data_IF_856196702395
#
_entry.id   IF_856196702395
#
_cell.length_a   1.000
_cell.length_b   1.000
_cell.length_c   1.000
_cell.angle_alpha   90.00
_cell.angle_beta   90.00
_cell.angle_gamma   90.00
#
_symmetry.space_group_name_H-M   'P 1'
#
loop_
_entity.id
_entity.type
_entity.pdbx_description
1 polymer ?
#
# COMPACT_ATOMS: atom_id res chain seq x y z
N UNK A 1 -17.17 -44.56 20.47
CA UNK A 1 -16.59 -44.86 18.62
C UNK A 1 -16.68 -43.02 18.35
N UNK A 2 -15.46 -42.60 19.01
CA UNK A 2 -15.27 -41.10 18.61
C UNK A 2 -13.45 -41.01 18.42
N UNK A 3 -12.98 -42.36 18.42
CA UNK A 3 -11.64 -42.36 18.07
C UNK A 3 -10.67 -42.20 16.30
N UNK A 4 -11.55 -42.20 15.58
CA UNK A 4 -11.12 -42.67 13.76
C UNK A 4 -11.65 -41.88 13.44
N UNK A 5 -11.90 -40.14 13.51
CA UNK A 5 -11.97 -39.33 12.55
C UNK A 5 -10.83 -38.24 12.62
N UNK A 6 -9.59 -38.93 13.33
CA UNK A 6 -8.68 -37.41 13.49
C UNK A 6 -7.47 -38.30 12.55
N UNK A 7 -7.18 -39.15 11.78
CA UNK A 7 -6.18 -39.17 11.28
C UNK A 7 -6.07 -39.34 9.98
N UNK A 8 -6.76 -38.21 9.30
CA UNK A 8 -6.80 -37.92 8.03
C UNK A 8 -6.92 -36.36 7.24
N UNK A 9 -6.33 -35.93 8.16
CA UNK A 9 -5.91 -34.40 8.15
C UNK A 9 -4.37 -33.86 7.90
N UNK A 10 -3.28 -34.56 7.92
CA UNK A 10 -1.72 -34.53 7.68
C UNK A 10 -1.42 -34.90 6.57
N UNK A 11 -2.07 -34.83 5.26
CA UNK A 11 -1.38 -34.52 3.95
C UNK A 11 -0.25 -33.56 4.30
N UNK A 12 1.08 -33.53 4.21
CA UNK A 12 1.95 -33.00 4.49
C UNK A 12 1.68 -32.25 2.83
N UNK A 13 1.38 -30.78 2.77
CA UNK A 13 2.03 -30.52 1.24
C UNK A 13 3.22 -30.68 1.19
N UNK A 14 3.20 -31.44 0.40
CA UNK A 14 4.98 -31.58 -0.27
C UNK A 14 5.29 -29.97 -1.26
N UNK A 15 6.34 -29.12 -0.39
CA UNK A 15 6.73 -28.15 -1.03
C UNK A 15 7.45 -28.76 -2.39
N UNK A 16 6.49 -28.12 -3.70
CA UNK A 16 6.71 -27.65 -4.66
C UNK A 16 7.45 -26.64 -5.14
N UNK A 17 8.89 -27.31 -6.33
CA UNK A 17 9.35 -26.60 -6.74
C UNK A 17 9.41 -26.18 -8.01
N UNK A 18 9.65 -25.08 -9.07
CA UNK A 18 10.27 -24.91 -10.55
C UNK A 18 11.00 -25.32 -10.35
N UNK A 19 11.40 -26.63 -11.70
CA UNK A 19 12.56 -26.82 -12.15
C UNK A 19 13.47 -26.35 -13.49
N UNK A 20 14.05 -26.09 -14.22
CA UNK A 20 14.61 -26.42 -15.14
C UNK A 20 14.86 -27.38 -15.92
N UNK A 21 14.33 -28.13 -17.12
CA UNK A 21 15.39 -28.86 -17.55
C UNK A 21 15.68 -28.93 -18.87
N UNK A 22 16.85 -29.76 -19.27
CA UNK A 22 17.02 -29.75 -20.85
C UNK A 22 17.25 -31.27 -21.03
N UNK A 23 16.64 -31.73 -21.89
CA UNK A 23 16.96 -32.90 -22.36
C UNK A 23 17.21 -32.98 -23.92
N UNK A 24 16.92 -34.73 -24.30
CA UNK A 24 17.12 -34.70 -26.09
C UNK A 24 15.30 -35.61 -25.96
N UNK A 25 14.84 -35.45 -26.97
CA UNK A 25 13.52 -36.11 -27.31
C UNK A 25 14.11 -37.04 -28.12
N UNK A 26 13.12 -38.00 -28.45
CA UNK A 26 13.38 -39.44 -29.33
C UNK A 26 14.02 -39.37 -30.58
N UNK A 27 13.94 -38.28 -31.11
CA UNK A 27 14.16 -37.56 -32.15
C UNK A 27 16.10 -37.28 -32.29
N UNK A 28 16.40 -37.11 -30.84
CA UNK A 28 17.79 -36.48 -30.85
C UNK A 28 17.90 -35.29 -30.16
N UNK A 29 16.67 -34.42 -30.60
CA UNK A 29 16.67 -32.82 -30.47
C UNK A 29 16.47 -32.28 -29.20
N UNK A 30 17.75 -31.11 -28.99
CA UNK A 30 17.63 -30.35 -27.63
C UNK A 30 16.11 -30.10 -27.33
N UNK A 31 15.69 -30.00 -26.50
CA UNK A 31 14.52 -29.46 -26.09
C UNK A 31 14.71 -28.90 -24.41
N UNK A 32 13.66 -28.07 -24.17
CA UNK A 32 14.03 -27.15 -23.01
C UNK A 32 12.62 -26.65 -22.08
N UNK A 33 12.73 -26.96 -20.96
CA UNK A 33 11.60 -26.86 -20.47
C UNK A 33 11.39 -26.46 -18.75
N UNK A 34 10.28 -26.07 -18.41
CA UNK A 34 9.94 -25.97 -17.06
C UNK A 34 8.60 -26.70 -16.23
N UNK A 35 9.08 -27.50 -15.25
CA UNK A 35 8.27 -28.23 -14.43
C UNK A 35 8.56 -28.59 -12.81
N UNK A 36 6.98 -28.00 -12.36
CA UNK A 36 7.08 -28.47 -11.02
C UNK A 36 6.90 -29.55 -10.17
N UNK A 37 8.17 -29.92 -9.40
CA UNK A 37 8.05 -31.42 -8.45
C UNK A 37 8.49 -30.96 -7.35
N UNK A 38 8.55 -32.24 -6.65
CA UNK A 38 9.00 -32.05 -4.89
C UNK A 38 10.65 -32.25 -5.12
N UNK A 39 10.96 -32.55 -6.21
CA UNK A 39 12.97 -33.20 -5.84
C UNK A 39 12.90 -33.34 -7.76
N UNK A 40 14.50 -33.40 -8.19
CA UNK A 40 15.26 -33.67 -9.30
C UNK A 40 14.66 -35.17 -9.53
N UNK A 41 14.61 -35.75 -8.42
CA UNK A 41 13.89 -36.75 -9.72
C UNK A 41 12.86 -37.31 -9.72
N UNK A 42 12.05 -36.34 -9.36
CA UNK A 42 10.63 -36.15 -9.96
C UNK A 42 10.53 -35.80 -10.90
N UNK A 43 11.34 -35.17 -11.60
CA UNK A 43 11.40 -34.21 -12.95
C UNK A 43 11.83 -35.48 -14.22
N UNK A 44 13.18 -36.01 -13.31
CA UNK A 44 13.78 -36.95 -14.48
C UNK A 44 12.49 -38.33 -14.46
N UNK A 45 11.67 -38.66 -13.73
CA UNK A 45 11.02 -39.55 -14.22
C UNK A 45 9.92 -39.29 -14.84
N UNK A 46 9.57 -37.65 -14.68
CA UNK A 46 8.23 -37.58 -15.36
C UNK A 46 8.52 -36.98 -16.99
N UNK A 47 9.66 -36.38 -16.98
CA UNK A 47 10.34 -36.44 -18.33
C UNK A 47 10.57 -37.76 -19.14
N UNK A 48 11.46 -39.19 -18.25
CA UNK A 48 11.54 -39.96 -19.25
C UNK A 48 10.10 -40.60 -19.56
N UNK A 49 8.70 -40.59 -18.88
CA UNK A 49 7.32 -41.36 -19.01
C UNK A 49 7.18 -40.50 -20.80
N UNK A 50 7.81 -39.19 -20.74
CA UNK A 50 7.15 -38.23 -21.77
C UNK A 50 8.30 -38.30 -23.05
N UNK A 51 8.90 -39.26 -23.00
CA UNK A 51 10.22 -39.87 -23.57
C UNK A 51 11.19 -38.60 -24.13
N UNK A 52 11.63 -37.88 -23.20
CA UNK A 52 12.85 -37.22 -22.77
C UNK A 52 13.90 -37.49 -22.02
N UNK A 53 15.52 -37.73 -22.36
CA UNK A 53 16.25 -38.04 -21.40
C UNK A 53 16.52 -36.84 -21.17
N UNK A 54 16.66 -36.38 -19.75
CA UNK A 54 16.90 -34.87 -19.07
C UNK A 54 18.35 -35.07 -19.50
N UNK A 55 19.08 -34.39 -19.69
CA UNK A 55 20.85 -34.02 -19.46
C UNK A 55 21.16 -33.60 -18.15
N UNK A 56 20.05 -32.05 -17.85
CA UNK A 56 20.71 -31.46 -17.16
C UNK A 56 19.16 -30.98 -16.46
N UNK A 57 19.07 -30.78 -14.93
CA UNK A 57 17.99 -30.06 -13.81
C UNK A 57 19.00 -29.08 -13.27
N UNK A 58 17.99 -28.21 -13.18
CA UNK A 58 18.21 -26.82 -12.10
C UNK A 58 17.49 -26.62 -11.44
N UNK A 59 17.54 -26.62 -10.39
CA UNK A 59 16.37 -26.11 -9.59
C UNK A 59 16.19 -24.27 -9.80
N UNK A 60 14.75 -23.99 -9.70
CA UNK A 60 14.68 -22.53 -10.60
C UNK A 60 15.19 -21.69 -9.02
N UNK A 61 16.09 -20.97 -9.06
CA UNK A 61 16.40 -20.12 -7.88
C UNK A 61 15.25 -18.97 -7.97
N UNK A 62 14.37 -18.98 -6.95
CA UNK A 62 13.80 -17.38 -7.41
C UNK A 62 14.50 -16.55 -7.49
N UNK A 63 14.69 -15.99 -8.48
CA UNK A 63 14.75 -14.52 -9.36
C UNK A 63 13.50 -14.16 -8.84
N UNK A 64 13.24 -13.03 -7.33
CA UNK A 64 12.07 -12.90 -7.47
C UNK A 64 11.68 -12.01 -8.77
N UNK A 65 10.54 -12.09 -9.11
CA UNK A 65 9.64 -12.11 -10.45
C UNK A 65 9.56 -10.28 -10.07
N UNK A 66 9.69 -9.38 -11.05
CA UNK A 66 9.43 -8.30 -11.02
C UNK A 66 7.65 -8.38 -10.16
N UNK A 67 7.98 -7.36 -9.22
CA UNK A 67 6.90 -7.20 -8.77
C UNK A 67 5.40 -5.98 -9.34
N UNK A 68 4.11 -7.01 -8.87
CA UNK A 68 2.98 -6.14 -9.46
C UNK A 68 2.40 -5.15 -8.66
N UNK A 69 2.35 -4.35 -9.10
CA UNK A 69 2.25 -2.57 -8.05
C UNK A 69 0.80 -2.67 -8.83
N UNK A 70 -0.36 -2.01 -7.54
CA UNK A 70 -1.04 -1.34 -8.04
C UNK A 70 -1.32 -0.92 -9.08
N UNK A 71 -0.61 0.27 -9.76
CA UNK A 71 -0.45 0.81 -11.15
C UNK A 71 -0.52 -0.61 -11.87
N UNK A 72 -0.03 -1.23 -11.90
CA UNK A 72 -0.25 -2.77 -13.13
C UNK A 72 -1.49 -3.75 -13.20
N UNK A 73 -2.09 -3.62 -11.85
CA UNK A 73 -3.70 -4.09 -11.36
C UNK A 73 -4.34 -2.86 -12.05
N UNK A 74 -4.35 -1.72 -12.17
CA UNK A 74 -5.45 -0.58 -12.20
C UNK A 74 -5.07 -0.71 -14.43
N UNK A 75 -3.82 -0.82 -14.70
CA UNK A 75 -3.70 -0.63 -16.12
C UNK A 75 -4.34 -2.30 -16.70
N UNK A 76 -4.09 -3.55 -15.79
CA UNK A 76 -5.07 -4.61 -16.49
C UNK A 76 -6.10 -4.57 -16.39
N UNK A 77 -6.82 -3.87 -15.48
CA UNK A 77 -7.99 -3.32 -15.10
C UNK A 77 -9.08 -2.82 -16.73
N UNK A 78 -7.79 -1.90 -16.69
CA UNK A 78 -8.67 -0.88 -17.66
C UNK A 78 -8.07 -1.40 -19.11
N UNK A 79 -7.54 -2.40 -19.34
CA UNK A 79 -7.48 -2.81 -20.92
C UNK A 79 -8.41 -4.20 -21.19
N UNK A 80 -8.43 -4.55 -19.80
CA UNK A 80 -10.01 -6.04 -19.36
C UNK A 80 -10.98 -5.05 -20.09
N UNK A 81 -11.63 -3.68 -19.02
CA UNK A 81 -12.79 -3.23 -19.27
C UNK A 81 -12.99 -3.19 -20.73
N UNK A 82 -11.87 -2.36 -21.21
CA UNK A 82 -11.82 -1.30 -22.95
C UNK A 82 -12.02 -2.97 -23.95
N UNK A 83 -11.60 -3.86 -23.43
CA UNK A 83 -11.66 -4.94 -24.61
C UNK A 83 -12.76 -5.30 -24.82
N UNK A 84 -13.55 -5.74 -23.40
CA UNK A 84 -14.84 -6.26 -22.87
C UNK A 84 -16.18 -5.89 -23.79
N UNK A 85 -15.74 -3.96 -23.59
CA UNK A 85 -16.52 -3.20 -24.01
C UNK A 85 -16.39 -3.13 -25.68
N UNK A 86 -15.39 -3.14 -25.95
CA UNK A 86 -15.76 -3.37 -27.63
C UNK A 86 -16.16 -4.67 -28.15
N UNK A 87 -16.03 -5.89 -26.91
CA UNK A 87 -17.07 -6.94 -27.79
C UNK A 87 -15.82 -7.91 -27.64
N UNK A 88 -14.78 -7.66 -27.55
CA UNK A 88 -13.78 -9.05 -27.47
C UNK A 88 -14.14 -10.17 -26.28
N UNK A 89 -13.88 -11.49 -26.55
CA UNK A 89 -14.26 -12.34 -25.55
C UNK A 89 -13.03 -12.33 -24.41
N UNK A 90 -13.75 -12.80 -23.22
CA UNK A 90 -12.66 -12.46 -22.19
C UNK A 90 -11.77 -13.30 -22.35
N UNK A 91 -11.68 -14.65 -22.80
CA UNK A 91 -10.29 -15.01 -22.92
C UNK A 91 -9.57 -14.55 -23.70
N UNK A 92 -9.97 -14.32 -25.24
CA UNK A 92 -9.15 -13.51 -26.08
C UNK A 92 -8.64 -12.33 -25.17
N UNK A 93 -9.33 -11.52 -24.46
CA UNK A 93 -8.98 -10.06 -23.78
C UNK A 93 -7.83 -10.82 -22.70
N UNK A 94 -8.29 -11.80 -22.16
CA UNK A 94 -6.97 -12.21 -21.22
C UNK A 94 -5.49 -12.46 -22.13
N UNK A 95 -5.35 -12.95 -23.19
CA UNK A 95 -4.39 -13.68 -23.98
C UNK A 95 -4.14 -12.02 -24.45
N UNK A 96 -4.41 -11.30 -24.80
CA UNK A 96 -4.40 -9.86 -25.37
C UNK A 96 -3.64 -9.33 -24.94
N UNK A 97 -3.78 -9.61 -23.16
CA UNK A 97 -3.27 -8.43 -21.81
C UNK A 97 -1.80 -9.12 -21.59
N UNK A 98 -1.73 -10.76 -21.80
CA UNK A 98 -0.63 -11.47 -21.01
C UNK A 98 0.47 -11.02 -21.80
N UNK A 99 0.09 -11.18 -23.35
CA UNK A 99 1.03 -10.71 -24.19
C UNK A 99 1.67 -9.68 -24.25
N UNK A 100 0.64 -8.15 -24.04
CA UNK A 100 1.07 -6.78 -24.41
C UNK A 100 1.52 -6.42 -23.16
N UNK A 101 1.67 -6.83 -21.95
CA UNK A 101 2.19 -6.13 -20.76
C UNK A 101 3.30 -6.50 -20.54
N UNK A 102 4.13 -5.10 -20.31
CA UNK A 102 5.30 -4.87 -19.70
C UNK A 102 5.97 -5.62 -18.68
N UNK A 103 5.21 -6.06 -17.27
CA UNK A 103 5.72 -6.71 -16.06
C UNK A 103 5.56 -8.39 -16.81
N UNK A 104 6.60 -8.63 -16.79
CA UNK A 104 5.75 -10.60 -17.02
C UNK A 104 5.35 -11.25 -15.96
N UNK A 105 5.78 -10.83 -14.58
CA UNK A 105 4.72 -11.34 -13.78
C UNK A 105 3.14 -11.09 -13.85
N UNK A 106 3.17 -10.51 -14.18
CA UNK A 106 1.41 -9.61 -14.45
C UNK A 106 0.71 -10.75 -15.69
N UNK A 107 2.06 -10.80 -16.47
CA UNK A 107 1.53 -11.70 -17.54
C UNK A 107 1.20 -13.10 -17.32
N UNK A 108 2.35 -13.16 -16.35
CA UNK A 108 2.25 -15.05 -15.68
C UNK A 108 0.85 -15.29 -14.78
N UNK A 109 0.38 -13.76 -14.04
CA UNK A 109 -0.67 -14.14 -13.25
C UNK A 109 -2.32 -13.97 -13.67
N UNK A 110 -2.29 -12.98 -15.16
CA UNK A 110 -3.33 -12.60 -15.84
C UNK A 110 -3.28 -14.73 -16.81
N UNK A 111 -2.35 -14.92 -16.93
CA UNK A 111 -2.59 -16.74 -17.66
C UNK A 111 -2.80 -17.63 -16.93
N UNK A 112 -2.56 -17.55 -15.41
CA UNK A 112 -3.08 -18.47 -14.65
C UNK A 112 -4.46 -18.19 -13.88
N UNK A 113 -5.31 -16.87 -14.36
CA UNK A 113 -6.35 -16.60 -13.87
C UNK A 113 -6.99 -17.01 -15.37
N UNK A 114 -6.64 -16.67 -16.57
CA UNK A 114 -7.21 -17.24 -17.85
C UNK A 114 -7.21 -18.94 -17.95
N UNK A 115 -6.37 -19.87 -17.22
CA UNK A 115 -6.26 -20.92 -17.24
C UNK A 115 -7.50 -21.35 -16.15
N UNK A 116 -7.77 -21.11 -15.25
CA UNK A 116 -9.07 -21.12 -14.16
C UNK A 116 -9.84 -21.20 -15.04
N UNK A 117 -10.36 -20.01 -15.42
CA UNK A 117 -11.92 -19.73 -16.19
C UNK A 117 -12.00 -20.61 -17.70
N UNK A 118 -10.92 -20.50 -18.08
CA UNK A 118 -11.30 -21.66 -19.38
C UNK A 118 -11.21 -23.33 -18.53
N UNK A 119 -11.20 -23.45 -17.39
CA UNK A 119 -11.65 -24.96 -16.92
C UNK A 119 -12.66 -24.94 -16.15
N UNK A 120 -13.34 -23.54 -16.17
CA UNK A 120 -14.95 -23.43 -15.84
C UNK A 120 -15.33 -22.83 -14.10
N UNK A 121 -14.04 -22.22 -13.86
CA UNK A 121 -13.90 -21.32 -12.20
C UNK A 121 -14.77 -20.28 -12.58
N UNK A 122 -15.68 -19.78 -11.97
CA UNK A 122 -16.39 -18.06 -12.47
C UNK A 122 -14.81 -17.17 -12.28
N UNK A 123 -15.31 -16.04 -12.78
CA UNK A 123 -14.28 -15.28 -13.04
C UNK A 123 -13.94 -14.66 -11.46
N UNK A 124 -14.93 -14.27 -10.50
CA UNK A 124 -14.75 -13.93 -9.52
C UNK A 124 -13.98 -14.99 -8.29
N UNK A 125 -14.39 -15.84 -8.40
CA UNK A 125 -13.60 -16.88 -7.92
C UNK A 125 -11.85 -17.27 -8.17
N UNK A 126 -11.95 -17.04 -9.40
CA UNK A 126 -10.21 -17.03 -9.89
C UNK A 126 -9.46 -16.05 -9.49
N UNK A 127 -10.16 -14.34 -9.07
CA UNK A 127 -9.36 -13.32 -8.92
C UNK A 127 -9.70 -13.86 -7.48
N UNK A 128 -10.32 -14.11 -6.57
CA UNK A 128 -10.17 -14.81 -5.00
C UNK A 128 -9.00 -15.59 -4.98
N UNK A 129 -8.32 -16.04 -5.42
CA UNK A 129 -7.13 -17.14 -5.61
C UNK A 129 -6.02 -16.27 -5.25
N UNK A 130 -5.94 -15.11 -5.63
CA UNK A 130 -5.08 -14.26 -5.50
C UNK A 130 -5.64 -12.61 -4.61
N UNK A 131 -5.67 -12.81 -3.62
CA UNK A 131 -6.15 -11.52 -2.37
C UNK A 131 -4.56 -10.21 -2.65
N UNK A 132 -3.79 -10.79 -3.09
CA UNK A 132 -2.67 -9.43 -2.29
C UNK A 132 -2.89 -8.64 -3.84
N UNK A 133 -3.51 -9.19 -5.10
CA UNK A 133 -3.80 -7.90 -5.89
C UNK A 133 -5.16 -7.54 -6.12
N UNK A 134 -6.12 -8.46 -5.84
CA UNK A 134 -7.55 -8.53 -6.04
C UNK A 134 -8.20 -8.26 -4.32
N UNK A 135 -8.72 -7.34 -4.43
CA UNK A 135 -9.24 -7.20 -2.74
C UNK A 135 -10.85 -7.88 -2.86
N UNK A 136 -11.80 -8.00 -1.75
CA UNK A 136 -12.90 -8.37 -1.62
C UNK A 136 -13.63 -7.59 -2.44
N UNK A 137 -13.56 -6.26 -2.31
CA UNK A 137 -14.41 -5.18 -3.51
C UNK A 137 -14.18 -5.48 -4.58
N UNK A 138 -12.87 -5.61 -5.43
CA UNK A 138 -12.84 -6.13 -7.01
C UNK A 138 -13.52 -7.48 -6.91
N UNK A 139 -13.16 -8.76 -6.50
CA UNK A 139 -13.78 -9.72 -6.89
C UNK A 139 -15.86 -9.91 -6.17
N UNK A 140 -15.86 -9.04 -5.75
CA UNK A 140 -17.43 -8.93 -5.22
C UNK A 140 -18.00 -7.97 -6.35
N UNK A 141 -17.91 -6.97 -7.01
CA UNK A 141 -17.92 -6.59 -8.11
C UNK A 141 -17.85 -7.06 -9.56
N UNK A 142 -16.89 -7.67 -9.62
CA UNK A 142 -17.05 -8.89 -10.46
C UNK A 142 -17.94 -9.96 -10.28
N UNK A 143 -18.27 -10.51 -9.35
CA UNK A 143 -19.22 -11.68 -9.00
C UNK A 143 -20.46 -10.69 -9.67
N UNK A 144 -21.07 -9.52 -8.93
CA UNK A 144 -22.09 -9.33 -9.35
C UNK A 144 -22.23 -9.02 -10.86
N UNK A 145 -21.30 -8.70 -11.56
CA UNK A 145 -20.85 -8.31 -12.87
C UNK A 145 -21.55 -9.75 -13.76
N UNK A 146 -21.11 -10.99 -13.18
CA UNK A 146 -21.15 -12.42 -13.83
C UNK A 146 -22.36 -12.55 -13.65
N UNK A 147 -22.72 -12.53 -12.34
CA UNK A 147 -24.34 -13.19 -12.17
C UNK A 147 -25.19 -12.02 -13.25
N UNK A 148 -25.18 -10.91 -13.10
CA UNK A 148 -26.18 -9.72 -14.11
C UNK A 148 -26.27 -10.00 -15.20
N UNK A 149 -24.76 -10.69 -15.73
CA UNK A 149 -24.65 -10.26 -17.39
C UNK A 149 -24.30 -9.15 -17.94
N UNK A 150 -24.10 -8.53 -17.01
CA UNK A 150 -22.97 -7.06 -17.08
C UNK A 150 -21.90 -6.82 -16.83
N UNK A 151 -21.10 -7.57 -16.81
CA UNK A 151 -19.43 -7.50 -16.23
C UNK A 151 -18.60 -6.81 -16.97
N UNK A 152 -18.84 -6.28 -18.31
CA UNK A 152 -18.23 -5.23 -19.42
C UNK A 152 -18.54 -3.93 -18.54
N UNK A 153 -20.12 -3.33 -18.57
CA UNK A 153 -20.09 -2.59 -17.45
C UNK A 153 -19.69 -2.01 -16.01
N UNK A 154 -19.22 -3.35 -15.45
CA UNK A 154 -18.76 -3.43 -14.04
C UNK A 154 -17.82 -3.55 -13.81
N UNK A 155 -16.69 -4.08 -15.15
CA UNK A 155 -15.31 -3.61 -15.43
C UNK A 155 -14.78 -2.00 -15.52
N UNK A 156 -16.01 -1.54 -16.36
CA UNK A 156 -15.41 -0.47 -16.39
C UNK A 156 -15.30 0.64 -15.31
N UNK A 157 -16.55 0.66 -14.37
CA UNK A 157 -16.94 1.09 -12.98
C UNK A 157 -15.58 0.90 -12.09
N UNK A 158 -15.10 -0.88 -12.53
CA UNK A 158 -13.70 -0.71 -11.46
C UNK A 158 -12.58 -0.01 -11.99
N UNK A 159 -12.28 -0.29 -13.40
CA UNK A 159 -11.29 0.19 -13.80
C UNK A 159 -11.60 2.10 -13.14
N UNK A 160 -12.19 2.68 -13.47
CA UNK A 160 -12.75 4.20 -13.24
C UNK A 160 -12.38 4.15 -11.63
N UNK A 161 -12.87 3.56 -10.55
CA UNK A 161 -12.67 3.35 -9.38
C UNK A 161 -11.15 2.96 -9.02
N UNK A 162 -10.62 2.09 -9.66
CA UNK A 162 -8.77 1.88 -9.28
C UNK A 162 -8.39 3.55 -10.09
N UNK A 163 -8.21 3.79 -10.95
CA UNK A 163 -8.10 4.87 -11.53
C UNK A 163 -7.78 6.22 -10.20
N UNK A 164 -9.43 6.16 -9.83
CA UNK A 164 -9.39 7.08 -8.98
C UNK A 164 -8.51 7.20 -8.02
N UNK A 165 -9.02 6.16 -7.13
CA UNK A 165 -8.26 5.54 -5.99
C UNK A 165 -6.52 5.73 -5.91
N UNK A 166 -6.05 5.61 -7.14
CA UNK A 166 -4.84 5.34 -7.70
C UNK A 166 -4.04 6.72 -7.92
N UNK A 167 -4.80 7.29 -8.23
CA UNK A 167 -5.03 9.17 -8.46
C UNK A 167 -4.51 9.62 -7.48
N UNK A 168 -5.54 9.89 -5.93
CA UNK A 168 -5.45 10.02 -5.11
C UNK A 168 -3.99 9.72 -3.97
N UNK A 169 -3.91 8.27 -4.03
CA UNK A 169 -2.27 8.39 -3.16
C UNK A 169 -1.34 8.56 -4.00
N UNK A 170 -1.42 8.81 -5.48
CA UNK A 170 -0.30 9.04 -6.13
C UNK A 170 -0.25 11.12 -5.87
N UNK A 171 -1.13 11.78 -5.41
CA UNK A 171 -0.88 12.96 -5.42
C UNK A 171 -0.45 13.36 -3.98
N UNK A 172 -0.95 12.68 -2.35
CA UNK A 172 -0.23 12.43 -1.45
C UNK A 172 1.05 11.80 -1.25
N UNK A 173 1.28 11.06 -2.14
CA UNK A 173 2.96 10.76 -1.91
C UNK A 173 3.21 11.87 -3.10
N UNK A 174 3.26 12.18 -3.87
CA UNK A 174 4.09 13.47 -4.64
C UNK A 174 3.95 14.34 -3.38
N UNK A 175 2.98 15.06 -2.73
CA UNK A 175 3.34 16.09 -2.00
C UNK A 175 4.41 15.83 -0.90
N UNK A 176 4.11 14.36 -0.40
CA UNK A 176 5.30 14.50 1.13
C UNK A 176 6.83 14.20 0.39
N UNK A 177 7.04 14.16 -1.19
CA UNK A 177 7.95 13.98 -1.43
C UNK A 177 9.23 14.47 -1.27
N UNK A 178 8.57 15.94 -1.53
CA UNK A 178 10.10 17.38 -1.27
C UNK A 178 10.04 17.67 0.34
N UNK A 179 9.15 17.58 1.18
CA UNK A 179 9.04 17.26 2.66
C UNK A 179 10.30 16.38 3.13
N UNK A 180 9.72 15.45 3.00
CA UNK A 180 10.33 14.20 3.10
C UNK A 180 12.08 13.75 2.77
N UNK A 181 12.32 14.42 1.14
CA UNK A 181 13.63 14.74 1.11
C UNK A 181 14.55 15.83 1.67
N UNK A 182 13.75 16.96 2.27
CA UNK A 182 14.49 18.27 2.73
C UNK A 182 14.78 17.39 3.75
N UNK A 183 14.41 16.68 5.00
CA UNK A 183 14.12 16.42 6.43
C UNK A 183 15.23 15.02 6.27
N UNK A 184 15.46 14.26 4.96
CA UNK A 184 16.74 13.60 5.02
C UNK A 184 18.17 14.41 4.91
N UNK A 185 18.07 15.21 3.91
CA UNK A 185 19.17 15.62 3.80
C UNK A 185 19.37 16.25 4.55
N UNK A 186 18.47 17.62 5.86
CA UNK A 186 19.26 17.65 7.04
C UNK A 186 19.36 16.92 8.42
N UNK A 187 19.15 15.80 8.13
CA UNK A 187 19.52 14.79 9.09
C UNK A 187 21.00 14.32 8.79
N UNK A 188 21.23 14.09 7.27
CA UNK A 188 23.05 13.75 6.65
C UNK A 188 23.55 15.08 6.99
N UNK A 189 23.06 16.14 6.65
CA UNK A 189 23.85 17.37 7.28
C UNK A 189 24.63 17.47 8.60
N UNK A 190 22.76 17.40 9.51
CA UNK A 190 23.19 17.24 10.89
C UNK A 190 24.73 16.15 11.48
N UNK A 191 24.33 14.73 10.75
CA UNK A 191 25.55 13.84 11.36
C UNK A 191 26.75 14.30 10.86
N UNK A 192 27.11 14.91 9.96
CA UNK A 192 28.16 15.07 9.01
C UNK A 192 29.05 16.80 10.17
N UNK A 193 28.24 17.09 10.53
CA UNK A 193 28.44 18.60 11.42
C UNK A 193 28.81 17.83 12.80
N UNK A 194 28.13 16.99 13.47
CA UNK A 194 28.06 16.46 14.75
C UNK A 194 29.18 15.63 14.75
N UNK A 195 29.43 14.95 14.07
CA UNK A 195 30.62 13.86 13.25
C UNK A 195 31.94 14.53 13.30
N UNK A 196 32.34 15.34 12.06
CA UNK A 196 33.48 16.06 11.99
C UNK A 196 33.76 17.18 12.22
N UNK A 197 32.68 18.19 12.09
CA UNK A 197 32.48 19.78 12.11
C UNK A 197 33.04 20.15 14.25
N UNK A 198 31.95 19.89 14.79
CA UNK A 198 32.20 19.89 16.06
C UNK A 198 32.89 19.58 16.92
N UNK A 199 33.75 18.23 16.41
CA UNK A 199 35.05 17.68 17.02
C UNK A 199 36.47 18.32 16.72
N UNK A 200 36.27 19.03 15.20
CA UNK A 200 37.35 19.73 14.90
C UNK A 200 37.42 21.30 15.46
N UNK A 201 36.42 22.14 15.91
CA UNK A 201 36.19 22.85 16.84
C UNK A 201 36.19 22.83 18.46
N UNK A 202 36.11 21.68 18.35
CA UNK A 202 36.35 21.05 19.85
C UNK A 202 37.94 21.17 20.52
N UNK A 203 38.52 20.48 19.65
CA UNK A 203 40.09 20.46 19.68
C UNK A 203 40.55 22.02 19.52
N UNK A 204 40.63 23.04 18.60
CA UNK A 204 40.24 24.59 18.71
C UNK A 204 39.93 24.67 20.18
N UNK A 205 38.70 25.18 20.73
CA UNK A 205 38.09 25.55 21.97
C UNK A 205 39.06 24.62 23.11
N UNK A 206 39.76 23.47 23.26
CA UNK A 206 40.66 22.93 24.34
C UNK A 206 41.71 23.46 24.25
N UNK A 207 42.48 24.42 23.15
CA UNK A 207 43.59 24.77 22.97
C UNK A 207 43.81 25.96 23.33
N UNK A 208 42.74 26.60 23.73
CA UNK A 208 42.68 28.35 23.75
C UNK A 208 42.12 28.07 26.15
N UNK A 209 41.83 26.66 26.64
CA UNK A 209 42.01 26.51 27.88
C UNK A 209 40.69 27.88 28.50
N UNK A 210 39.86 28.23 27.80
CA UNK A 210 38.82 28.83 28.29
C UNK A 210 37.19 28.15 28.51
N UNK A 211 36.79 28.27 29.68
CA UNK A 211 35.34 28.26 30.27
C UNK A 211 34.46 28.02 29.01
N UNK A 212 33.75 26.86 28.82
CA UNK A 212 32.61 26.94 27.62
C UNK A 212 31.24 27.11 28.05
N UNK A 213 30.42 27.98 27.14
CA UNK A 213 28.83 28.12 27.39
C UNK A 213 28.11 26.97 27.51
N UNK A 214 27.20 26.74 28.29
CA UNK A 214 26.33 25.88 28.40
C UNK A 214 25.74 25.23 27.28
N UNK A 215 25.36 25.81 25.85
CA UNK A 215 25.03 25.03 24.94
C UNK A 215 25.80 24.50 24.14
N UNK A 216 27.51 25.20 24.37
CA UNK A 216 28.55 24.88 23.10
C UNK A 216 28.70 23.17 24.13
N UNK A 217 28.85 23.10 25.50
CA UNK A 217 29.30 21.62 26.22
C UNK A 217 27.99 20.97 26.04
N UNK A 218 27.04 21.61 25.67
CA UNK A 218 25.41 20.36 25.11
C UNK A 218 25.98 19.72 23.74
N UNK A 219 26.09 20.77 22.88
CA UNK A 219 26.36 19.97 21.57
C UNK A 219 27.80 19.43 21.77
N UNK A 220 28.53 19.73 22.47
CA UNK A 220 29.71 18.81 22.11
C UNK A 220 29.80 17.66 22.95
N UNK A 221 28.96 17.15 23.90
CA UNK A 221 28.38 15.77 24.60
C UNK A 221 27.96 14.89 23.65
N UNK A 222 26.84 15.77 23.00
CA UNK A 222 26.16 15.00 21.50
C UNK A 222 26.97 14.81 20.85
N UNK A 223 28.28 15.31 20.28
CA UNK A 223 29.24 15.36 19.56
C UNK A 223 30.05 13.92 19.77
N UNK A 224 30.58 13.92 21.22
CA UNK A 224 31.28 12.85 21.74
C UNK A 224 30.51 11.50 21.57
N UNK A 225 28.98 11.78 22.03
CA UNK A 225 28.44 10.63 22.15
C UNK A 225 28.22 9.86 20.51
N UNK A 226 27.90 10.87 19.94
CA UNK A 226 27.79 10.12 18.19
C UNK A 226 29.17 9.90 17.59
N UNK A 227 30.49 10.51 18.13
CA UNK A 227 31.52 10.42 16.97
C UNK A 227 32.11 8.48 18.23
N UNK A 228 31.41 8.35 19.28
CA UNK A 228 32.06 7.24 19.84
C UNK A 228 31.29 6.28 19.54
N UNK A 229 30.08 6.34 19.42
CA UNK A 229 29.29 5.60 18.93
C UNK A 229 28.71 5.11 18.12
N UNK A 230 28.81 5.81 16.77
CA UNK A 230 28.08 5.83 15.29
C UNK A 230 27.77 4.45 15.22
N UNK A 231 28.37 3.42 15.28
CA UNK A 231 28.56 2.18 14.17
C UNK A 231 27.44 1.41 15.25
N UNK A 232 27.08 1.73 16.40
CA UNK A 232 25.53 1.34 16.98
C UNK A 232 24.50 2.21 17.18
N UNK A 233 24.73 3.51 16.87
CA UNK A 233 23.91 4.59 16.63
C UNK A 233 22.68 4.27 15.36
N UNK A 234 23.59 4.39 14.43
CA UNK A 234 22.59 4.33 12.65
C UNK A 234 21.71 2.90 12.62
N UNK A 235 22.87 1.62 13.08
CA UNK A 235 22.14 0.58 13.10
C UNK A 235 21.07 0.44 13.98
N UNK A 236 20.73 0.84 15.06
CA UNK A 236 19.76 0.73 16.02
C UNK A 236 18.54 1.98 15.12
N UNK A 237 19.03 2.75 15.01
CA UNK A 237 18.12 4.15 14.63
C UNK A 237 17.12 2.93 13.20
N UNK A 238 17.88 2.42 12.35
CA UNK A 238 17.25 2.05 10.73
C UNK A 238 16.74 0.21 11.54
N UNK A 239 17.28 -0.57 12.18
CA UNK A 239 16.63 -1.50 12.80
C UNK A 239 15.17 -1.04 13.63
N UNK A 240 15.06 0.00 14.10
CA UNK A 240 14.42 0.37 14.88
C UNK A 240 13.01 1.17 13.94
N UNK A 241 13.55 1.65 13.20
CA UNK A 241 12.66 2.15 11.80
C UNK A 241 11.90 0.91 11.79
N UNK A 242 12.93 -0.27 10.86
CA UNK A 242 12.39 -1.38 9.93
C UNK A 242 11.37 -2.05 11.38
N UNK A 243 11.79 -2.22 12.02
CA UNK A 243 10.47 -3.11 13.30
C UNK A 243 9.72 -1.95 13.41
N UNK A 244 9.64 -1.20 13.19
CA UNK A 244 8.27 -0.02 13.46
C UNK A 244 7.39 -0.10 12.37
N UNK A 245 7.97 0.01 11.12
CA UNK A 245 6.90 -0.19 9.78
C UNK A 245 6.21 -1.56 9.45
N UNK A 246 7.31 -2.23 10.20
CA UNK A 246 7.00 -4.11 10.08
C UNK A 246 5.84 -4.16 10.87
N UNK A 247 6.02 -4.16 12.41
CA UNK A 247 5.05 -3.66 13.56
C UNK A 247 3.62 -3.07 12.60
N UNK A 248 3.69 -1.81 12.41
CA UNK A 248 2.79 -1.16 11.67
C UNK A 248 1.79 -2.06 10.52
N UNK A 249 2.97 -2.91 9.84
CA UNK A 249 2.19 -3.34 8.76
C UNK A 249 1.35 -4.64 9.46
N UNK A 250 1.98 -5.53 10.24
CA UNK A 250 1.61 -6.65 10.44
C UNK A 250 0.29 -6.75 11.76
N UNK A 251 0.54 -5.61 12.56
CA UNK A 251 -0.17 -5.47 14.09
C UNK A 251 -1.35 -4.94 13.94
N UNK A 252 -2.52 -5.08 13.85
CA UNK A 252 -3.93 -4.68 13.88
C UNK A 252 -3.78 -3.84 15.22
N UNK A 253 -3.71 -3.83 15.97
CA UNK A 253 -3.36 -2.83 17.08
C UNK A 253 -2.81 -1.73 16.81
N UNK A 254 -1.46 -1.91 16.14
CA UNK A 254 -0.49 -1.04 15.69
C UNK A 254 -1.05 0.33 14.66
N UNK A 255 -1.83 -0.50 14.13
CA UNK A 255 -2.49 0.44 12.82
C UNK A 255 -3.87 0.68 13.17
N UNK A 256 -4.50 0.03 14.31
CA UNK A 256 -5.59 1.29 15.22
C UNK A 256 -5.07 2.35 15.67
N UNK A 257 -4.23 2.25 16.37
CA UNK A 257 -3.07 3.54 17.19
C UNK A 257 -2.87 4.30 15.99
N UNK A 258 -2.00 3.75 15.62
CA UNK A 258 -1.52 5.10 14.22
C UNK A 258 -2.80 5.37 13.40
N UNK A 259 -3.36 4.62 12.75
CA UNK A 259 -4.75 5.24 11.94
C UNK A 259 -5.60 6.42 12.69
N UNK A 260 -5.44 6.21 14.27
CA UNK A 260 -6.37 7.25 14.78
C UNK A 260 -5.45 8.83 15.33
N UNK A 261 -3.79 8.23 15.72
CA UNK A 261 -3.55 9.16 15.54
C UNK A 261 -3.10 10.15 14.32
N UNK A 262 -3.00 9.35 13.47
CA UNK A 262 -2.65 10.69 12.22
C UNK A 262 -4.02 11.33 11.47
N UNK A 263 -5.45 10.54 12.08
CA UNK A 263 -6.48 11.75 12.33
C UNK A 263 -6.34 12.83 12.98
N UNK A 264 -5.99 12.50 13.78
CA UNK A 264 -5.71 13.58 14.92
C UNK A 264 -4.19 14.80 14.74
N UNK A 265 -3.73 14.26 13.85
CA UNK A 265 -1.82 14.67 13.43
C UNK A 265 -2.89 16.54 12.52
N UNK A 266 -1.68 17.34 13.16
CA UNK A 266 -2.48 18.44 12.60
C UNK A 266 -1.58 18.41 11.42
N UNK A 267 -2.39 19.77 10.33
CA UNK A 267 -2.45 19.36 8.85
C UNK A 267 -2.41 18.18 8.02
N UNK A 268 -2.05 17.30 8.97
CA UNK A 268 -2.42 15.66 7.97
C UNK A 268 -3.58 15.17 7.99
N UNK A 269 -4.16 14.91 9.35
CA UNK A 269 -5.26 14.90 9.81
C UNK A 269 -6.44 15.49 8.69
N UNK A 270 -6.37 16.29 8.30
CA UNK A 270 -7.20 17.13 7.45
C UNK A 270 -6.98 16.15 6.01
N UNK A 271 -6.22 15.95 5.51
CA UNK A 271 -6.00 15.37 4.42
C UNK A 271 -6.07 14.01 4.29
N UNK A 272 -6.27 12.88 5.57
CA UNK A 272 -6.09 11.81 5.44
C UNK A 272 -7.94 11.51 5.58
N UNK A 273 -8.33 12.35 6.80
CA UNK A 273 -9.66 12.63 6.60
C UNK A 273 -10.73 12.32 5.14
N UNK A 274 -10.37 13.53 4.34
CA UNK A 274 -10.87 13.86 3.35
C UNK A 274 -10.49 12.64 2.32
N UNK A 275 -9.32 12.16 1.72
CA UNK A 275 -9.37 10.78 0.79
C UNK A 275 -9.95 9.69 1.54
N UNK A 276 -9.90 9.43 2.81
CA UNK A 276 -10.79 8.34 3.45
C UNK A 276 -11.91 8.49 3.22
N UNK A 277 -12.92 9.61 3.39
CA UNK A 277 -13.81 9.64 3.23
C UNK A 277 -14.48 9.88 1.49
N UNK A 278 -13.72 10.41 0.62
CA UNK A 278 -13.81 10.17 -0.78
C UNK A 278 -13.80 8.77 -1.24
N UNK A 279 -13.08 7.94 -0.64
CA UNK A 279 -12.50 6.65 -0.65
C UNK A 279 -13.61 5.66 -0.12
N UNK A 280 -14.26 5.56 0.55
CA UNK A 280 -15.73 5.69 1.35
C UNK A 280 -16.53 5.72 0.63
N UNK A 281 -17.18 7.14 0.51
CA UNK A 281 -18.45 7.34 -0.55
C UNK A 281 -17.96 6.99 -1.80
N UNK A 282 -16.53 6.89 -2.64
CA UNK A 282 -16.25 6.55 -3.90
C UNK A 282 -16.82 4.91 -4.04
N UNK A 283 -16.50 3.99 -3.05
CA UNK A 283 -16.46 2.27 -2.88
C UNK A 283 -18.17 2.05 -2.76
N UNK A 284 -18.82 2.72 -2.13
CA UNK A 284 -19.94 2.99 -1.81
C UNK A 284 -21.67 3.32 -3.29
N UNK A 285 -20.82 4.36 -3.45
CA UNK A 285 -21.35 4.84 -4.80
C UNK A 285 -21.49 3.42 -6.06
N UNK A 286 -19.87 3.23 -5.88
CA UNK A 286 -19.65 1.99 -6.82
C UNK A 286 -20.11 0.89 -6.75
N UNK A 287 -20.56 0.71 -5.73
CA UNK A 287 -20.93 -1.36 -5.28
C UNK A 287 -22.44 -0.81 -4.79
N UNK A 288 -23.54 0.57 -4.84
CA UNK A 288 -24.39 0.20 -5.20
C UNK A 288 -25.25 0.92 -6.24
N UNK A 289 -24.23 1.32 -7.22
CA UNK A 289 -24.70 1.61 -8.21
C UNK A 289 -24.71 0.30 -9.57
N UNK A 290 -23.80 -0.75 -8.74
CA UNK A 290 -23.71 -2.05 -9.26
C UNK A 290 -24.87 -2.90 -8.93
N UNK A 291 -25.75 -2.81 -8.27
CA UNK A 291 -26.98 -3.47 -7.78
C UNK A 291 -26.35 -4.17 -6.88
N UNK A 292 -25.21 -4.15 -5.70
CA UNK A 292 -24.99 -4.92 -4.50
C UNK A 292 -25.63 -4.31 -3.67
N UNK A 293 -26.76 -5.46 -3.18
CA UNK A 293 -27.41 -4.85 -1.86
C UNK A 293 -26.41 -3.56 -0.49
N UNK A 294 -26.92 -3.00 -0.05
CA UNK A 294 -26.44 -2.06 1.32
C UNK A 294 -25.47 -2.78 2.31
N UNK A 295 -26.00 -3.67 2.94
CA UNK A 295 -25.29 -4.44 3.82
C UNK A 295 -24.27 -5.03 3.32
N UNK A 296 -24.35 -5.66 1.82
CA UNK A 296 -23.22 -6.29 1.65
C UNK A 296 -22.05 -5.37 1.49
N UNK A 297 -22.17 -4.35 0.71
CA UNK A 297 -21.45 -2.88 0.21
C UNK A 297 -20.74 -2.82 1.09
N UNK A 298 -21.48 -2.61 2.41
CA UNK A 298 -20.95 -2.03 3.84
C UNK A 298 -19.99 -2.87 3.67
N UNK A 299 -19.59 -3.93 3.93
CA UNK A 299 -18.48 -4.89 4.00
C UNK A 299 -17.47 -4.59 3.32
N UNK A 300 -17.16 -4.28 2.05
CA UNK A 300 -16.55 -4.50 0.98
C UNK A 300 -15.95 -2.43 1.34
N UNK A 301 -17.16 -1.97 1.81
CA UNK A 301 -16.37 -0.30 2.04
C UNK A 301 -15.69 -0.36 2.99
N UNK A 302 -15.82 -0.72 4.10
CA UNK A 302 -15.33 -0.81 5.54
C UNK A 302 -13.71 -1.04 5.42
N UNK A 303 -13.67 -2.11 4.78
CA UNK A 303 -12.29 -2.56 4.16
C UNK A 303 -11.22 -1.63 3.39
N UNK A 304 -12.32 -0.93 2.41
CA UNK A 304 -11.34 -0.42 1.41
C UNK A 304 -11.33 0.97 1.85
N UNK A 305 -11.89 1.51 3.14
CA UNK A 305 -11.60 2.84 3.76
C UNK A 305 -10.38 3.29 3.89
N UNK A 306 -9.32 2.08 3.71
CA UNK A 306 -7.76 2.13 4.18
C UNK A 306 -7.97 2.86 5.76
N UNK A 307 -8.72 3.21 6.74
CA UNK A 307 -8.57 3.47 7.82
C UNK A 307 -9.32 2.89 9.05
N UNK A 308 -8.84 2.34 10.08
CA UNK A 308 -9.30 1.42 11.09
C UNK A 308 -10.39 2.60 11.87
N UNK A 309 -10.93 3.60 12.01
CA UNK A 309 -11.43 4.31 12.49
C UNK A 309 -12.87 4.19 11.66
N UNK A 310 -12.59 4.42 10.23
CA UNK A 310 -13.43 3.96 9.79
C UNK A 310 -14.05 2.52 9.36
N UNK A 311 -13.26 1.70 9.36
CA UNK A 311 -13.70 0.81 9.63
C UNK A 311 -14.64 0.32 10.19
N UNK A 312 -14.38 0.60 11.65
CA UNK A 312 -15.03 0.56 13.15
C UNK A 312 -16.37 1.00 12.61
N UNK A 313 -16.61 2.15 12.22
CA UNK A 313 -17.60 2.89 12.17
C UNK A 313 -18.81 2.19 11.16
N UNK A 314 -17.77 2.24 9.99
CA UNK A 314 -18.52 1.10 9.14
C UNK A 314 -19.21 -0.24 9.48
N UNK A 315 -18.35 -1.26 10.44
CA UNK A 315 -18.91 -2.51 11.15
C UNK A 315 -20.48 -1.79 11.69
N UNK A 316 -20.32 -0.90 12.41
CA UNK A 316 -21.51 -0.44 13.33
C UNK A 316 -22.58 0.17 12.35
N UNK A 317 -22.38 0.88 11.15
CA UNK A 317 -23.59 1.43 10.19
C UNK A 317 -24.11 0.46 9.48
N UNK A 318 -23.16 -1.09 9.17
CA UNK A 318 -23.77 -1.80 8.86
C UNK A 318 -24.97 -3.21 9.75
N UNK A 319 -24.43 -3.01 11.28
CA UNK A 319 -25.21 -3.53 11.91
C UNK A 319 -26.38 -3.28 12.20
N UNK A 320 -26.87 -1.64 12.10
CA UNK A 320 -28.01 -0.59 12.48
C UNK A 320 -28.57 -0.70 11.00
N UNK A 321 -28.02 -1.03 9.96
CA UNK A 321 -28.81 -1.27 8.86
C UNK A 321 -29.22 -2.28 8.34
N UNK A 322 -28.53 -3.19 8.77
CA UNK A 322 -29.36 -4.90 8.81
C UNK A 322 -30.28 -4.98 10.01
N UNK A 323 -30.14 -4.41 10.89
CA UNK A 323 -31.77 -4.42 11.82
C UNK A 323 -32.88 -3.47 11.42
N UNK A 324 -32.65 -2.33 10.15
CA UNK A 324 -33.78 -1.82 9.80
C UNK A 324 -33.38 -0.51 9.86
N UNK A 325 -32.52 0.22 10.78
CA UNK A 325 -32.10 2.00 10.87
C UNK A 325 -31.63 2.09 9.14
N UNK A 326 -32.03 3.15 9.30
CA UNK A 326 -31.69 4.22 7.72
C UNK A 326 -29.96 4.16 7.69
N UNK A 327 -29.62 3.95 6.10
CA UNK A 327 -28.12 4.86 6.15
C UNK A 327 -28.18 6.00 7.01
N UNK A 328 -28.62 7.04 6.59
CA UNK A 328 -28.74 7.98 7.06
C UNK A 328 -28.24 8.46 8.49
N UNK A 329 -29.27 7.72 9.38
CA UNK A 329 -29.38 7.81 10.51
C UNK A 329 -27.83 6.71 11.63
N UNK A 330 -27.71 5.83 10.55
CA UNK A 330 -26.53 5.22 11.46
C UNK A 330 -24.92 5.68 10.94
N UNK A 331 -25.02 6.36 9.72
CA UNK A 331 -23.80 7.54 9.65
C UNK A 331 -23.97 8.36 10.84
N UNK A 332 -25.23 9.04 11.00
CA UNK A 332 -25.14 10.49 12.22
C UNK A 332 -24.76 9.47 13.34
N UNK A 333 -24.80 8.62 13.53
CA UNK A 333 -24.81 7.76 15.51
C UNK A 333 -23.40 7.49 15.06
N UNK A 334 -22.59 6.86 14.15
CA UNK A 334 -21.11 6.73 13.76
C UNK A 334 -20.60 8.04 13.97
N UNK A 335 -21.07 8.93 13.99
CA UNK A 335 -20.31 10.68 14.54
C UNK A 335 -18.81 10.65 13.87
N UNK A 336 -18.32 10.14 12.92
CA UNK A 336 -17.22 10.24 12.07
C UNK A 336 -17.10 10.93 10.73
N UNK A 337 -18.59 10.73 10.23
CA UNK A 337 -19.07 11.87 8.66
C UNK A 337 -19.73 13.11 8.89
N UNK A 338 -18.96 14.19 8.25
CA UNK A 338 -19.36 15.48 8.18
C UNK A 338 -20.91 15.60 7.87
N UNK A 339 -21.52 16.66 7.94
CA UNK A 339 -22.92 16.97 7.78
C UNK A 339 -23.34 17.16 6.09
N UNK A 340 -22.50 17.14 5.63
CA UNK A 340 -23.09 17.23 3.82
C UNK A 340 -23.11 16.00 3.86
N UNK A 341 -22.05 15.58 4.33
CA UNK A 341 -22.57 13.60 3.45
C UNK A 341 -23.41 12.81 4.24
N UNK A 342 -23.93 13.26 5.38
CA UNK A 342 -25.15 12.79 5.74
C UNK A 342 -26.31 13.57 5.15
N UNK A 343 -25.89 14.33 4.66
CA UNK A 343 -27.33 15.32 4.44
C UNK A 343 -27.66 14.95 2.47
N UNK A 344 -26.63 14.50 2.11
CA UNK A 344 -26.08 13.91 0.57
C UNK A 344 -26.90 12.71 0.61
N UNK A 345 -26.52 11.36 1.46
CA UNK A 345 -26.88 10.68 2.02
C UNK A 345 -28.63 10.70 2.10
N UNK A 346 -29.05 11.06 3.07
CA UNK A 346 -30.87 11.55 3.12
C UNK A 346 -31.37 11.84 1.97
N UNK A 347 -30.52 12.77 1.16
CA UNK A 347 -31.44 13.13 -0.15
C UNK A 347 -31.49 11.96 -0.99
N UNK A 348 -30.57 10.96 -0.61
CA UNK A 348 -30.39 10.14 -1.88
C UNK A 348 -31.10 8.33 -1.52
N UNK A 349 -31.08 8.56 0.05
CA UNK A 349 -32.30 7.36 0.42
C UNK A 349 -33.97 7.77 0.17
N UNK A 350 -34.10 8.60 0.66
CA UNK A 350 -35.59 9.69 -0.03
C UNK A 350 -35.89 9.52 -1.08
N UNK A 351 -34.91 9.98 -2.34
CA UNK A 351 -35.40 10.55 -3.24
C UNK A 351 -35.09 8.92 -4.62
N UNK A 352 -34.39 7.95 -3.62
CA UNK A 352 -34.18 6.71 -4.45
C UNK A 352 -33.34 6.63 -5.60
N UNK A 353 -32.05 8.03 -5.44
CA UNK A 353 -30.91 7.85 -6.05
C UNK A 353 -29.63 8.05 -5.13
N UNK A 354 -29.59 6.93 -4.36
CA UNK A 354 -28.18 6.89 -3.00
C UNK A 354 -27.00 6.78 -3.74
N UNK A 355 -26.91 5.70 -5.49
CA UNK A 355 -25.57 5.93 -5.82
C UNK A 355 -25.45 7.46 -6.74
N UNK A 356 -26.00 8.15 -6.91
CA UNK A 356 -26.37 9.28 -7.71
C UNK A 356 -25.14 10.62 -6.68
N UNK A 357 -26.41 10.47 -5.26
CA UNK A 357 -25.62 11.14 -4.35
C UNK A 357 -24.39 11.07 -3.93
N UNK A 358 -24.47 9.88 -3.36
CA UNK A 358 -22.76 8.95 -2.81
C UNK A 358 -21.34 9.86 -3.86
N UNK A 359 -22.04 9.42 -5.91
CA UNK A 359 -21.11 9.58 -6.22
C UNK A 359 -20.39 11.01 -6.21
N UNK A 360 -21.86 12.11 -6.28
CA UNK A 360 -21.11 13.66 -6.02
C UNK A 360 -20.53 14.03 -4.88
N UNK A 361 -20.60 13.54 -3.81
CA UNK A 361 -20.21 13.51 -2.50
C UNK A 361 -18.78 12.66 -2.87
N UNK A 362 -18.26 11.76 -3.42
CA UNK A 362 -17.02 11.45 -4.08
C UNK A 362 -16.35 12.49 -4.68
N UNK A 363 -16.71 13.21 -5.47
CA UNK A 363 -16.33 13.75 -6.67
C UNK A 363 -16.06 15.10 -5.79
N UNK A 364 -16.45 15.66 -4.89
CA UNK A 364 -16.46 16.87 -3.74
C UNK A 364 -14.95 16.70 -3.19
N UNK A 365 -15.15 15.40 -2.45
CA UNK A 365 -14.05 14.60 -1.50
C UNK A 365 -13.14 14.94 -2.37
N UNK A 366 -12.94 14.06 -3.42
CA UNK A 366 -11.82 14.25 -4.49
C UNK A 366 -11.49 15.59 -4.58
N UNK A 367 -12.30 16.14 -4.81
CA UNK A 367 -11.54 17.77 -5.06
C UNK A 367 -10.69 18.34 -3.72
N UNK A 368 -11.53 18.13 -2.69
CA UNK A 368 -10.92 18.47 -1.57
C UNK A 368 -9.84 17.65 -1.32
N UNK A 369 -9.74 16.59 -1.13
CA UNK A 369 -8.26 16.19 -1.23
C UNK A 369 -7.42 17.03 -2.37
N UNK A 370 -7.67 17.29 -3.37
CA UNK A 370 -7.29 17.89 -4.05
C UNK A 370 -6.16 19.52 -3.59
N UNK A 371 -7.40 20.08 -3.16
CA UNK A 371 -6.90 21.80 -1.86
C UNK A 371 -6.27 21.45 -1.13
N UNK A 372 -6.33 20.20 -0.32
CA UNK A 372 -6.28 20.00 1.19
C UNK A 372 -4.72 19.82 0.71
N UNK A 373 -3.94 18.73 -0.08
CA UNK A 373 -2.49 18.67 -0.71
C UNK A 373 -1.46 19.51 -0.94
N UNK A 374 -2.35 20.72 -1.57
CA UNK A 374 -1.92 22.18 -2.22
C UNK A 374 -2.10 22.52 -1.05
N UNK A 375 -2.93 23.00 -0.09
CA UNK A 375 -2.65 23.45 1.09
C UNK A 375 -1.33 22.91 2.32
N UNK A 376 -1.40 21.90 2.37
CA UNK A 376 -0.28 20.81 3.21
C UNK A 376 1.08 21.07 2.41
N UNK A 377 1.07 21.09 1.10
CA UNK A 377 2.44 21.44 0.16
C UNK A 377 2.85 23.10 1.41
N UNK A 378 2.11 24.13 0.85
CA UNK A 378 2.23 25.22 1.08
C UNK A 378 2.59 25.62 2.94
N UNK A 379 1.91 25.05 3.98
CA UNK A 379 2.27 24.76 5.26
C UNK A 379 2.88 24.24 5.49
N UNK A 380 3.73 23.14 4.75
CA UNK A 380 5.16 22.54 4.95
C UNK A 380 6.20 23.17 5.26
N UNK A 381 6.40 24.10 4.31
CA UNK A 381 7.26 25.01 3.82
C UNK A 381 8.04 25.83 4.78
N UNK A 382 6.93 26.91 5.01
CA UNK A 382 7.22 27.60 6.64
C UNK A 382 7.83 26.23 8.01
N UNK A 383 6.97 25.62 8.25
CA UNK A 383 7.25 24.44 9.02
C UNK A 383 8.70 24.00 9.01
N UNK A 384 9.32 23.38 7.59
CA UNK A 384 10.45 23.14 7.30
C UNK A 384 11.84 24.02 7.91
N UNK A 385 11.40 25.23 7.50
CA UNK A 385 12.29 26.62 7.73
C UNK A 385 12.89 26.85 8.73
N UNK A 386 11.57 26.67 9.95
CA UNK A 386 11.38 27.09 11.41
C UNK A 386 12.29 25.50 12.01
N UNK A 387 11.99 24.09 11.78
CA UNK A 387 12.83 23.57 12.52
C UNK A 387 13.73 23.34 11.94
N UNK A 388 14.48 23.63 10.43
CA UNK A 388 15.85 23.99 10.21
C UNK A 388 16.56 24.85 10.63
N UNK A 389 15.80 26.51 10.88
CA UNK A 389 16.24 27.34 11.12
C UNK A 389 16.73 27.07 12.77
N UNK A 390 15.81 26.24 13.61
CA UNK A 390 15.98 26.12 14.84
C UNK A 390 17.01 24.80 14.95
N UNK A 391 17.49 24.03 14.18
CA UNK A 391 18.48 22.78 14.32
C UNK A 391 19.78 23.64 13.77
N UNK A 392 20.18 24.05 12.91
CA UNK A 392 21.29 25.04 11.97
C UNK A 392 21.46 26.17 13.00
N UNK A 393 20.50 27.07 12.83
CA UNK A 393 20.79 28.10 13.71
C UNK A 393 21.29 27.70 15.04
N UNK A 394 20.48 26.97 16.14
CA UNK A 394 20.86 26.30 17.13
C UNK A 394 22.65 25.75 17.43
N UNK A 395 22.76 24.90 16.14
CA UNK A 395 24.32 24.81 16.01
C UNK A 395 24.93 25.46 15.87
N UNK A 396 24.87 26.75 15.09
CA UNK A 396 25.48 27.79 14.56
C UNK A 396 26.39 28.55 15.96
N UNK A 397 24.97 28.88 16.62
CA UNK A 397 25.03 29.82 17.81
C UNK A 397 26.07 29.23 18.96
N UNK A 398 25.81 27.70 19.25
CA UNK A 398 26.28 26.97 20.02
C UNK A 398 27.41 26.84 19.65
N UNK A 399 28.10 26.85 18.80
CA UNK A 399 29.59 26.65 18.27
C UNK A 399 30.30 28.11 18.01
N UNK A 400 29.67 29.39 17.62
CA UNK A 400 30.38 30.52 17.66
C UNK A 400 30.15 31.46 19.21
N UNK A 401 29.60 30.89 19.86
CA UNK A 401 29.42 31.89 21.77
C UNK A 401 30.88 31.53 22.16
N UNK A 402 31.58 30.43 22.02
CA UNK A 402 33.09 30.48 22.74
C UNK A 402 33.85 31.77 21.87
N UNK A 403 33.57 31.69 20.46
CA UNK A 403 34.33 32.77 20.20
C UNK A 403 33.81 34.06 20.33
N UNK A 404 33.48 34.40 20.72
CA UNK A 404 32.37 36.01 21.24
C UNK A 404 33.19 35.74 22.68
N UNK A 405 33.11 34.85 23.36
CA UNK A 405 33.24 35.11 25.29
C UNK A 405 35.01 35.11 24.99
N UNK A 406 35.96 34.66 24.07
CA UNK A 406 37.02 34.77 24.12
C UNK A 406 37.51 36.73 23.91
N UNK A 407 36.64 37.10 22.56
CA UNK A 407 36.55 38.60 22.03
C UNK A 407 36.64 39.57 23.07
N UNK A 408 35.57 38.55 24.38
CA UNK A 408 35.11 39.64 25.50
C UNK A 408 36.37 40.05 26.47
N UNK A 409 37.24 38.85 26.30
CA UNK A 409 38.39 38.92 27.69
C UNK A 409 39.37 39.26 26.93
N UNK A 410 39.62 39.56 25.89
CA UNK A 410 40.83 40.43 25.19
C UNK A 410 40.60 42.40 25.08
#
# INVERSE_FOLDING_TARGET
MATAARSAASARQVKEWVYLWEGRDKKGKMVRGELRAGSETVVNVTMRRQGILVTKVKKKTFRSGKKISDKDISLFTRQLATMMKAGVPLLQSFDIVAKGHANPSVSKLVNEIRGDVETGTSLSQAFRKFPLYFDPLFCNLVGAGEQAGILEDLLERLAIYKEKTLAIKGKIKSAMFYPVSILAVAFVVTAVIMIWVVPAFKQVFESFGADLPAPTLAVMAMSDFMVSNWYIIFPVIFAGLYLFFQSWRRSLKMQRVMDRLLLKAPIFGEVIRKATIARWTRTLATMFAAGVPLVESLDSVGGASGNAVYXDATKKIQSEVSTGTSLTAAMENANVFPNMVTQMVSIGEESGSLDQMLGKVADFYEAEVDDAVASLSSLMEPLIMVILGVLIGGLVIAMYLPIFKLGSVV
#
